data_IF_237752642399
#
_entry.id   IF_237752642399
#
_cell.length_a   1.000
_cell.length_b   1.000
_cell.length_c   1.000
_cell.angle_alpha   90.00
_cell.angle_beta   90.00
_cell.angle_gamma   90.00
#
_symmetry.space_group_name_H-M   'P 1'
#
loop_
_entity.id
_entity.type
_entity.pdbx_description
1 polymer ?
#
# COMPACT_ATOMS: atom_id res chain seq x y z
N UNK A 1 3.96 -1.17 -11.56
CA UNK A 1 5.36 -0.87 -11.53
C UNK A 1 6.09 -1.10 -10.13
N UNK A 2 7.42 -1.40 -10.16
CA UNK A 2 7.97 -2.17 -8.59
C UNK A 2 7.82 -3.58 -8.38
N UNK A 3 7.25 -4.59 -9.37
CA UNK A 3 7.15 -5.69 -9.41
C UNK A 3 5.90 -6.38 -8.32
N UNK A 4 5.31 -5.78 -7.51
CA UNK A 4 4.25 -6.35 -6.89
C UNK A 4 2.94 -6.89 -7.29
N UNK A 5 2.58 -7.76 -6.87
CA UNK A 5 1.30 -8.38 -7.14
C UNK A 5 0.10 -7.67 -6.04
N UNK A 6 -0.98 -7.33 -7.13
CA UNK A 6 -2.38 -6.43 -6.20
C UNK A 6 -3.47 -7.61 -5.84
N UNK A 7 -3.36 -7.79 -4.71
CA UNK A 7 -4.55 -8.65 -4.13
C UNK A 7 -6.02 -8.14 -4.25
N UNK A 8 -5.74 -6.59 -3.59
CA UNK A 8 -7.14 -6.24 -3.11
C UNK A 8 -6.88 -4.78 -3.78
N UNK A 9 -7.62 -3.82 -4.12
CA UNK A 9 -7.63 -2.41 -4.51
C UNK A 9 -8.98 -1.57 -3.88
N UNK A 10 -9.76 -2.18 -3.24
CA UNK A 10 -10.90 -1.67 -2.34
C UNK A 10 -12.12 -2.97 -2.59
N UNK A 11 -13.46 -2.51 -2.35
CA UNK A 11 -14.41 -3.23 -2.40
C UNK A 11 -15.39 -3.62 -1.86
N UNK A 12 -15.87 -4.91 -1.02
CA UNK A 12 -16.72 -4.66 -0.12
C UNK A 12 -16.10 -4.79 1.74
N UNK A 13 -15.89 -3.87 2.27
CA UNK A 13 -15.11 -4.12 3.77
C UNK A 13 -16.16 -4.05 4.69
N UNK A 14 -16.01 -4.96 5.37
CA UNK A 14 -16.66 -5.03 7.13
C UNK A 14 -15.12 -4.72 8.35
N UNK A 15 -15.38 -3.49 8.90
CA UNK A 15 -14.32 -3.53 9.53
C UNK A 15 -14.56 -3.87 10.99
N UNK A 16 -14.22 -4.24 11.46
CA UNK A 16 -13.95 -5.09 13.26
C UNK A 16 -13.39 -4.17 14.34
N UNK A 17 -13.88 -3.97 15.61
CA UNK A 17 -13.11 -3.48 16.54
C UNK A 17 -12.72 -1.47 16.52
N UNK A 18 -11.94 -1.39 16.23
CA UNK A 18 -10.97 0.21 16.09
C UNK A 18 -11.02 0.20 14.47
N UNK A 19 -11.00 -0.77 13.71
CA UNK A 19 -11.19 -0.55 12.10
C UNK A 19 -12.07 0.44 11.68
N UNK A 20 -11.47 1.12 10.86
CA UNK A 20 -12.07 2.03 9.53
C UNK A 20 -12.37 1.00 8.28
N UNK A 21 -13.71 1.44 8.08
CA UNK A 21 -14.17 0.66 6.98
C UNK A 21 -14.08 1.45 5.49
N UNK A 22 -12.84 1.73 5.60
CA UNK A 22 -12.22 2.96 4.00
C UNK A 22 -11.06 1.90 3.19
N UNK A 23 -11.15 2.61 2.05
CA UNK A 23 -10.88 1.97 0.72
C UNK A 23 -9.03 1.50 1.30
N UNK A 24 -9.13 -0.09 1.31
CA UNK A 24 -7.62 -0.78 1.57
C UNK A 24 -7.07 -1.00 0.46
N UNK A 25 -5.82 -1.01 -0.16
CA UNK A 25 -5.22 -1.71 -0.95
C UNK A 25 -4.07 -2.32 -0.53
N UNK A 26 -4.15 -3.82 -1.03
CA UNK A 26 -2.94 -4.62 -0.39
C UNK A 26 -2.39 -5.40 -1.47
N UNK A 27 -0.83 -4.90 -1.89
CA UNK A 27 0.22 -5.54 -2.40
C UNK A 27 0.90 -6.33 -2.05
N UNK A 28 1.29 -7.61 -2.39
CA UNK A 28 2.12 -8.64 -2.21
C UNK A 28 3.49 -8.61 -3.26
N UNK A 29 4.46 -8.19 -2.30
CA UNK A 29 5.75 -8.81 -3.11
C UNK A 29 6.65 -10.00 -2.82
N UNK A 30 7.36 -9.96 -3.89
CA UNK A 30 8.53 -11.23 -3.10
C UNK A 30 9.50 -10.95 -2.11
N UNK A 31 9.39 -10.24 -1.92
CA UNK A 31 10.56 -10.12 -0.57
C UNK A 31 10.30 -8.22 0.12
N UNK A 32 10.44 -8.39 1.31
CA UNK A 32 10.60 -6.96 2.57
C UNK A 32 11.17 -5.96 1.54
N UNK A 33 12.60 -6.15 1.03
CA UNK A 33 13.25 -4.73 0.31
C UNK A 33 12.46 -4.06 -1.13
N UNK A 34 11.97 -5.82 -1.54
CA UNK A 34 11.26 -5.07 -3.01
C UNK A 34 10.17 -4.31 -2.71
N UNK A 35 9.22 -4.79 -1.95
CA UNK A 35 8.43 -3.56 -0.99
C UNK A 35 9.10 -1.71 -1.03
N UNK A 36 9.93 -2.24 -0.44
CA UNK A 36 10.58 -0.82 0.15
C UNK A 36 11.37 -0.08 -1.03
N UNK A 37 11.86 -0.82 -1.72
CA UNK A 37 12.60 -0.38 -3.14
C UNK A 37 11.07 0.37 -3.86
N UNK A 38 10.19 -0.24 -4.02
CA UNK A 38 9.25 0.06 -5.03
C UNK A 38 8.46 1.46 -4.23
N UNK A 39 8.39 1.50 -2.82
CA UNK A 39 8.12 2.73 -2.32
C UNK A 39 9.20 3.91 -2.33
N UNK A 40 10.60 3.91 -2.17
CA UNK A 40 11.36 4.65 -2.45
C UNK A 40 11.58 4.77 -3.37
N UNK A 41 11.23 4.23 -4.75
CA UNK A 41 11.64 4.61 -6.21
C UNK A 41 11.28 5.95 -6.48
N UNK A 42 12.24 6.76 -7.24
CA UNK A 42 11.29 8.12 -7.75
C UNK A 42 10.21 8.17 -8.34
N UNK A 43 9.91 7.52 -9.00
CA UNK A 43 8.27 7.05 -9.78
C UNK A 43 7.25 7.12 -9.07
N UNK A 44 7.06 6.57 -7.74
CA UNK A 44 6.67 6.43 -6.26
C UNK A 44 6.34 7.36 -5.56
N UNK A 45 7.68 8.61 -5.26
CA UNK A 45 8.15 9.54 -4.84
C UNK A 45 6.92 10.87 -5.65
N UNK A 46 7.08 10.55 -7.01
CA UNK A 46 7.23 11.80 -8.34
C UNK A 46 5.19 11.39 -8.04
N UNK A 47 4.57 10.30 -8.16
CA UNK A 47 2.97 10.07 -7.77
C UNK A 47 2.70 10.35 -6.48
N UNK A 48 3.55 10.27 -5.40
CA UNK A 48 3.16 10.78 -4.08
C UNK A 48 2.93 12.63 -4.00
N UNK A 49 3.99 13.03 -4.85
CA UNK A 49 4.16 14.83 -5.16
C UNK A 49 2.35 14.75 -5.63
N UNK A 50 2.33 14.34 -6.70
CA UNK A 50 0.88 14.62 -7.53
C UNK A 50 -0.45 14.22 -6.76
N UNK A 51 -0.35 12.95 -5.21
CA UNK A 51 -1.13 12.80 -4.73
C UNK A 51 -1.72 14.28 -3.64
N UNK A 52 -0.41 14.74 -3.39
CA UNK A 52 -0.89 16.08 -2.35
C UNK A 52 -1.19 15.66 -0.81
N UNK A 53 -2.12 16.39 -0.38
CA UNK A 53 -3.14 16.22 0.77
C UNK A 53 -4.14 16.04 -0.13
N UNK A 54 -4.38 15.28 -1.55
CA UNK A 54 -5.86 14.38 -1.46
C UNK A 54 -6.15 13.41 -0.93
N UNK A 55 -5.39 13.05 0.26
CA UNK A 55 -5.96 11.86 1.27
C UNK A 55 -5.09 11.59 2.37
N UNK A 56 -5.71 11.22 3.60
CA UNK A 56 -4.63 10.85 4.70
C UNK A 56 -4.82 9.12 4.13
N UNK A 57 -3.56 8.58 4.87
CA UNK A 57 -3.64 7.00 4.48
C UNK A 57 -2.49 6.48 5.86
N UNK A 58 -3.11 5.47 5.96
CA UNK A 58 -2.34 4.74 7.12
C UNK A 58 -1.79 3.54 5.55
N UNK A 59 -0.25 3.91 5.79
CA UNK A 59 0.58 2.98 4.96
C UNK A 59 1.24 2.68 5.47
N UNK A 60 1.79 1.22 5.42
CA UNK A 60 2.58 0.18 6.11
C UNK A 60 3.36 -0.57 5.29
N UNK A 61 4.31 -1.45 5.63
CA UNK A 61 5.25 -2.75 4.72
C UNK A 61 5.46 -2.87 6.17
N UNK A 62 5.22 -4.51 5.88
CA UNK A 62 4.68 -5.19 6.97
C UNK A 62 5.53 -6.73 6.04
N UNK A 63 6.72 -7.15 7.23
CA UNK A 63 7.47 -8.39 6.79
C UNK A 63 6.69 -9.66 6.58
N UNK A 64 6.64 -10.29 5.92
CA UNK A 64 5.96 -12.13 6.07
C UNK A 64 6.33 -13.00 7.20
N UNK A 65 5.87 -14.16 8.13
CA UNK A 65 5.98 -14.96 8.74
C UNK A 65 6.62 -16.03 7.88
N UNK A 66 7.03 -15.86 6.54
CA UNK A 66 7.80 -17.16 5.77
C UNK A 66 9.18 -16.50 5.31
#
# INVERSE_FOLDING_TARGET
AGGGRVLVRGGQIVAHDAGIAERTVLIEFDSFEQAVAAHESAAYQEALVALSDGVERDFRIVEGID
#
